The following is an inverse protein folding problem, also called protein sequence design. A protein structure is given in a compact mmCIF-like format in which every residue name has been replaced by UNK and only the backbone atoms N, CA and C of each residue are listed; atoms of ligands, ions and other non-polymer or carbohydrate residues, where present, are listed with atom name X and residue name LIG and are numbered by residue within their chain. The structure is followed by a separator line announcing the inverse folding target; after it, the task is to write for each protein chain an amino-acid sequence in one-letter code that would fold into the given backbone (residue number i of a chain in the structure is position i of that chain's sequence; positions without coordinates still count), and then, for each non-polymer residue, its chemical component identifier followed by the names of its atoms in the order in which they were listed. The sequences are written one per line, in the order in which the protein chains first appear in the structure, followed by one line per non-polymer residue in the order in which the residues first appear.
data_IF_957630603376
#
_entry.id   IF_957630603376
#
_cell.length_a   1.000
_cell.length_b   1.000
_cell.length_c   1.000
_cell.angle_alpha   90.00
_cell.angle_beta   90.00
_cell.angle_gamma   90.00
#
_symmetry.space_group_name_H-M   'P 1'
#
loop_
_entity.id
_entity.type
_entity.pdbx_description
1 polymer ?
#
# COMPACT_ATOMS: atom_id res chain seq x y z
N UNK A 1 14.91 3.63 -4.97
CA UNK A 1 14.19 2.95 -4.92
C UNK A 1 14.58 1.79 -5.80
N UNK A 2 15.05 0.20 -5.32
CA UNK A 2 15.70 -0.95 -5.56
C UNK A 2 14.65 -1.47 -6.77
N UNK A 3 14.73 -1.77 -8.33
CA UNK A 3 14.19 -3.24 -8.87
C UNK A 3 14.41 -4.19 -8.52
N UNK A 4 13.86 -5.00 -7.64
CA UNK A 4 14.31 -6.43 -7.09
C UNK A 4 12.94 -7.13 -7.48
N UNK A 5 11.84 -6.77 -8.48
CA UNK A 5 10.66 -7.81 -9.10
C UNK A 5 10.62 -7.63 -10.52
N UNK A 6 11.74 -7.11 -11.18
CA UNK A 6 11.23 -6.99 -12.69
C UNK A 6 11.84 -8.66 -13.47
N UNK A 7 12.62 -9.51 -12.88
CA UNK A 7 13.16 -11.08 -13.48
C UNK A 7 12.16 -11.75 -13.33
N UNK A 8 11.40 -12.08 -12.56
CA UNK A 8 9.92 -12.78 -12.84
C UNK A 8 7.97 -12.55 -12.71
N UNK A 9 7.88 -11.14 -13.55
CA UNK A 9 7.11 -10.73 -13.74
C UNK A 9 5.79 -11.42 -13.62
N UNK A 10 5.76 -12.20 -14.33
CA UNK A 10 4.28 -13.11 -14.92
C UNK A 10 3.78 -14.23 -13.65
N UNK A 11 4.76 -15.05 -13.17
CA UNK A 11 4.79 -15.58 -12.21
C UNK A 11 4.54 -14.64 -10.65
N UNK A 12 4.86 -14.08 -10.47
CA UNK A 12 5.07 -13.21 -9.49
C UNK A 12 3.35 -12.79 -9.60
N UNK A 13 2.67 -12.06 -10.54
CA UNK A 13 1.48 -11.83 -11.10
C UNK A 13 0.28 -12.80 -10.45
N UNK A 14 0.85 -13.94 -10.89
CA UNK A 14 -0.21 -15.52 -10.84
C UNK A 14 -0.28 -15.57 -8.99
N UNK A 15 1.01 -15.26 -8.43
CA UNK A 15 1.40 -16.29 -6.86
C UNK A 15 0.86 -14.94 -6.18
N UNK A 16 0.45 -13.83 -6.63
CA UNK A 16 0.09 -12.18 -5.64
C UNK A 16 -0.92 -12.66 -5.37
N UNK A 17 -1.76 -12.53 -3.79
CA UNK A 17 -2.95 -12.61 -3.30
C UNK A 17 -3.53 -11.18 -4.13
N UNK A 18 -5.09 -10.90 -4.69
CA UNK A 18 -6.01 -9.87 -4.49
C UNK A 18 -6.23 -9.70 -3.75
N UNK A 19 -6.95 -8.26 -3.73
CA UNK A 19 -7.14 -7.12 -3.02
C UNK A 19 -8.37 -7.20 -2.84
N UNK A 20 -9.45 -7.95 -1.80
CA UNK A 20 -11.00 -7.26 -1.81
C UNK A 20 -11.74 -5.76 -2.09
N UNK A 21 -12.68 -6.46 -2.81
CA UNK A 21 -13.74 -4.84 -3.19
C UNK A 21 -13.98 -4.66 -1.86
N UNK A 22 -14.10 -5.13 -0.50
CA UNK A 22 -14.54 -4.16 0.52
C UNK A 22 -13.55 -2.94 0.81
N UNK A 23 -12.48 -3.08 0.35
CA UNK A 23 -10.99 -2.04 0.14
C UNK A 23 -11.38 -1.35 -0.06
N UNK A 24 -11.95 -1.23 -1.26
CA UNK A 24 -12.28 -0.13 -2.26
C UNK A 24 -13.44 0.88 -2.22
N UNK A 25 -14.63 -0.33 -1.38
CA UNK A 25 -15.61 0.08 -0.92
C UNK A 25 -15.42 1.36 0.37
N UNK A 26 -14.94 1.02 1.08
CA UNK A 26 -14.11 1.55 1.89
C UNK A 26 -13.35 3.13 1.82
N UNK A 27 -12.61 3.11 0.96
CA UNK A 27 -11.81 3.90 0.17
C UNK A 27 -12.68 4.98 -0.38
N UNK A 28 -14.04 4.34 -1.11
CA UNK A 28 -14.60 5.70 -1.95
C UNK A 28 -15.36 6.63 -1.07
N UNK A 29 -16.11 5.86 -0.06
CA UNK A 29 -16.69 6.61 1.05
C UNK A 29 -16.15 7.95 1.58
N UNK A 30 -14.92 8.17 0.94
CA UNK A 30 -13.94 9.66 1.40
C UNK A 30 -13.91 10.58 -0.14
N UNK A 31 -13.97 9.40 -1.20
CA UNK A 31 -13.60 10.13 -2.01
C UNK A 31 -14.88 11.21 -3.07
N UNK A 32 -14.28 12.32 -3.22
CA UNK A 32 -15.56 13.58 -3.61
C UNK A 32 -15.80 13.24 -4.97
N UNK A 33 -14.92 12.98 -5.77
CA UNK A 33 -14.94 13.00 -7.41
C UNK A 33 -14.28 11.68 -7.95
N UNK A 34 -14.94 10.84 -9.04
CA UNK A 34 -14.47 9.56 -9.81
C UNK A 34 -13.52 10.18 -10.71
N UNK A 35 -12.70 11.44 -10.94
CA UNK A 35 -12.74 11.33 -12.57
C UNK A 35 -11.74 11.02 -12.47
N UNK A 36 -10.30 11.16 -11.63
CA UNK A 36 -8.75 10.60 -11.80
C UNK A 36 -8.53 10.41 -10.73
N UNK A 37 -7.82 9.00 -10.98
CA UNK A 37 -7.10 8.52 -9.74
C UNK A 37 -5.34 8.12 -10.25
N UNK A 38 -4.30 8.16 -9.97
CA UNK A 38 -3.46 7.63 -10.00
C UNK A 38 -2.73 6.75 -8.81
N UNK A 39 -2.58 5.50 -9.13
CA UNK A 39 -2.39 4.26 -8.58
C UNK A 39 -0.39 4.69 -8.51
N UNK A 40 -0.13 4.97 -7.55
CA UNK A 40 1.58 5.07 -7.63
C UNK A 40 2.44 3.56 -6.59
N UNK A 41 3.20 3.03 -7.35
CA UNK A 41 3.84 2.11 -7.23
C UNK A 41 3.27 0.84 -7.89
N UNK A 42 2.45 0.83 -8.86
CA UNK A 42 1.49 -0.30 -9.45
C UNK A 42 1.57 -1.62 -9.63
N UNK A 43 2.84 -1.62 -9.74
CA UNK A 43 3.33 -2.97 -9.87
C UNK A 43 3.08 -3.95 -11.29
N UNK A 44 2.83 -4.36 -11.30
CA UNK A 44 1.65 -5.62 -12.35
C UNK A 44 0.16 -5.51 -12.23
N UNK A 45 -0.58 -4.31 -11.67
CA UNK A 45 -1.48 -3.75 -11.57
C UNK A 45 -2.90 -4.72 -10.90
N UNK A 46 -2.29 -5.22 -9.39
CA UNK A 46 -2.91 -5.71 -9.02
C UNK A 46 -4.04 -4.55 -8.46
N UNK A 47 -3.80 -3.37 -8.02
CA UNK A 47 -4.20 -2.89 -7.16
C UNK A 47 -5.64 -1.84 -8.31
N UNK A 48 -4.57 -1.62 -8.88
CA UNK A 48 -5.35 -0.53 -10.58
C UNK A 48 -6.27 -1.40 -10.99
N UNK A 49 -6.58 -2.49 -10.78
CA UNK A 49 -7.49 -3.46 -11.59
C UNK A 49 -8.88 -3.19 -10.34
N UNK A 50 -8.58 -2.78 -9.31
CA UNK A 50 -9.89 -2.61 -8.24
C UNK A 50 -10.35 -1.26 -8.70
N UNK A 51 -9.50 -0.21 -8.79
CA UNK A 51 -9.40 1.36 -9.34
C UNK A 51 -10.17 1.07 -10.35
N UNK A 52 -9.74 0.56 -11.33
CA UNK A 52 -9.97 0.90 -12.95
C UNK A 52 -11.79 1.13 -12.89
N UNK A 53 -12.80 0.38 -12.65
CA UNK A 53 -13.90 0.23 -12.77
C UNK A 53 -14.68 1.49 -11.66
N UNK A 54 -14.28 2.25 -11.00
CA UNK A 54 -14.53 3.49 -10.25
C UNK A 54 -14.50 4.89 -10.44
N UNK A 55 -13.14 5.03 -11.96
CA UNK A 55 -12.57 6.51 -12.18
C UNK A 55 -13.17 6.19 -13.58
N UNK A 56 -12.80 7.48 -14.04
CA UNK A 56 -13.17 7.66 -15.60
C UNK A 56 -12.10 7.47 -15.86
N UNK A 57 -10.57 8.26 -15.40
CA UNK A 57 -9.73 7.48 -16.10
C UNK A 57 -8.39 7.32 -15.03
N UNK A 58 -7.58 6.63 -15.05
CA UNK A 58 -6.26 5.77 -13.78
C UNK A 58 -4.62 6.01 -14.71
N UNK A 59 -4.47 6.64 -14.05
CA UNK A 59 -2.78 6.56 -13.96
C UNK A 59 -1.67 5.38 -13.20
N UNK A 60 -1.55 4.71 -13.48
CA UNK A 60 -0.70 3.34 -12.93
C UNK A 60 0.76 3.78 -13.42
N UNK A 61 1.55 4.21 -12.32
CA UNK A 61 3.24 4.39 -12.45
C UNK A 61 3.88 3.57 -11.38
N UNK A 62 5.02 2.64 -12.12
CA UNK A 62 5.67 2.26 -11.62
C UNK A 62 7.43 2.42 -11.74
N UNK A 63 8.28 2.19 -11.20
CA UNK A 63 9.81 1.85 -11.56
C UNK A 63 10.36 1.05 -12.88
N UNK A 64 9.20 -0.18 -12.71
CA UNK A 64 9.95 -1.12 -13.34
C UNK A 64 8.84 -1.40 -15.07
N UNK A 65 9.38 -1.18 -16.03
CA UNK A 65 8.55 -1.00 -16.85
C UNK A 65 8.22 -2.75 -17.33
N UNK A 66 8.73 -3.70 -17.01
CA UNK A 66 8.60 -5.32 -16.99
C UNK A 66 7.05 -5.83 -15.65
N UNK A 67 7.44 -5.14 -14.50
CA UNK A 67 6.23 -5.44 -13.89
C UNK A 67 4.85 -4.18 -14.73
N UNK A 68 5.02 -2.93 -15.17
CA UNK A 68 3.45 -2.44 -15.87
C UNK A 68 3.20 -2.92 -17.07
N UNK A 69 4.38 -4.08 -17.72
CA UNK A 69 3.80 -4.48 -19.40
C UNK A 69 2.96 -6.09 -18.94
N UNK A 70 3.18 -6.41 -17.86
CA UNK A 70 2.16 -7.90 -16.73
C UNK A 70 0.51 -7.35 -16.47
N UNK A 71 0.93 -5.99 -16.25
CA UNK A 71 -0.62 -5.36 -16.12
C UNK A 71 -2.03 -5.63 -17.27
N UNK A 72 -3.47 -5.79 -16.40
CA UNK A 72 -4.55 -6.08 -17.11
C UNK A 72 -4.46 -4.73 -18.04
N UNK A 73 -5.01 -5.17 -19.11
CA UNK A 73 -5.04 -4.14 -20.37
C UNK A 73 -7.06 -3.29 -19.80
N UNK A 74 -7.28 -1.87 -19.76
CA UNK A 74 -8.44 -1.38 -19.21
C UNK A 74 -8.43 0.12 -19.94
N UNK A 75 -9.76 0.12 -20.78
CA UNK A 75 -9.49 1.66 -21.71
C UNK A 75 -9.49 2.68 -21.30
N UNK A 76 -9.72 2.91 -19.98
CA UNK A 76 -9.41 4.09 -18.82
C UNK A 76 -8.48 4.12 -18.11
N UNK A 77 -7.32 2.96 -18.16
CA UNK A 77 -6.21 2.34 -17.40
C UNK A 77 -4.81 3.32 -18.49
N UNK A 78 -3.87 4.06 -18.15
CA UNK A 78 -2.78 4.72 -18.77
C UNK A 78 -1.54 4.32 -17.88
N UNK A 79 -0.64 2.98 -18.39
CA UNK A 79 0.83 2.37 -17.51
C UNK A 79 1.60 3.21 -17.81
N UNK A 80 2.63 3.87 -16.91
CA UNK A 80 3.57 4.82 -17.05
C UNK A 80 4.84 4.51 -16.12
N UNK A 81 5.89 4.76 -16.56
CA UNK A 81 7.15 4.27 -16.47
C UNK A 81 7.76 5.81 -15.12
N UNK A 82 7.71 5.60 -14.33
CA UNK A 82 8.04 6.75 -13.12
C UNK A 82 8.16 6.72 -11.73
N UNK A 83 8.97 7.66 -11.32
CA UNK A 83 9.14 7.61 -9.96
C UNK A 83 8.05 7.67 -9.09
N UNK A 84 7.90 8.11 -7.87
CA UNK A 84 6.74 8.02 -6.90
C UNK A 84 7.13 9.45 -6.32
N UNK A 85 8.39 9.46 -6.39
CA UNK A 85 8.91 11.02 -5.60
C UNK A 85 9.02 11.98 -6.27
N UNK A 86 8.95 11.76 -7.88
CA UNK A 86 8.71 13.24 -8.77
C UNK A 86 8.02 12.48 -10.02
N UNK A 87 7.06 12.93 -10.93
CA UNK A 87 6.28 12.96 -11.61
C UNK A 87 5.82 13.62 -12.63
N UNK A 88 5.42 13.77 -13.79
CA UNK A 88 4.85 14.85 -14.73
C UNK A 88 3.68 15.24 -14.54
N UNK A 89 3.19 14.55 -13.82
CA UNK A 89 1.64 15.45 -13.55
C UNK A 89 1.34 16.61 -13.14
N UNK A 90 0.27 17.00 -13.70
CA UNK A 90 0.22 18.64 -13.16
C UNK A 90 -0.13 18.92 -11.56
N UNK A 91 -0.23 20.12 -11.11
CA UNK A 91 -0.76 19.90 -9.86
C UNK A 91 -2.07 19.87 -9.41
N UNK A 92 -2.51 19.50 -8.23
CA UNK A 92 -3.88 19.15 -8.30
C UNK A 92 -4.66 18.31 -9.34
N UNK A 93 -3.75 17.44 -9.78
CA UNK A 93 -4.96 16.69 -10.99
C UNK A 93 -5.56 15.63 -10.32
N UNK A 94 -5.11 14.63 -9.12
CA UNK A 94 -6.05 13.45 -9.03
C UNK A 94 -7.24 13.84 -7.57
N UNK A 95 -8.09 13.12 -7.97
CA UNK A 95 -9.26 12.55 -6.88
C UNK A 95 -8.85 11.58 -5.73
N UNK A 96 -8.18 10.66 -6.26
CA UNK A 96 -7.56 9.61 -5.70
C UNK A 96 -6.14 9.46 -6.04
N UNK A 97 -4.98 9.41 -5.08
CA UNK A 97 -4.08 8.07 -4.84
C UNK A 97 -3.93 7.03 -4.16
N UNK A 98 -3.37 6.33 -4.95
CA UNK A 98 -3.38 4.94 -3.87
C UNK A 98 -1.98 4.26 -3.74
N UNK A 99 -1.44 4.22 -2.62
CA UNK A 99 -0.14 3.28 -2.99
C UNK A 99 -0.92 1.65 -2.09
N UNK A 100 -0.76 0.55 -3.11
CA UNK A 100 -0.82 -0.79 -2.32
C UNK A 100 0.68 -1.32 -2.55
N UNK A 101 1.25 -1.93 -0.97
CA UNK A 101 2.42 -2.66 -1.05
C UNK A 101 3.64 -1.93 -1.46
N UNK A 102 3.74 -0.56 -1.47
CA UNK A 102 4.84 -0.25 -2.39
C UNK A 102 5.27 1.03 -1.35
N UNK A 103 4.63 1.60 -0.87
CA UNK A 103 5.15 2.48 0.09
C UNK A 103 6.86 2.56 1.10
N UNK A 104 6.77 1.63 1.19
CA UNK A 104 7.97 1.20 2.36
C UNK A 104 9.17 0.84 1.47
N UNK A 105 9.36 0.96 0.36
CA UNK A 105 10.23 1.20 -0.76
C UNK A 105 10.00 2.93 -1.22
N UNK A 106 9.93 3.88 -0.94
CA UNK A 106 9.49 5.22 -0.93
C UNK A 106 10.36 5.76 -0.51
N UNK A 107 11.28 7.09 -0.62
CA UNK A 107 11.46 8.64 0.16
C UNK A 107 10.62 8.60 0.54
N UNK A 108 9.88 8.43 2.00
CA UNK A 108 8.73 9.36 2.42
C UNK A 108 8.69 10.83 2.39
N UNK A 109 9.81 11.73 2.67
CA UNK A 109 9.49 13.29 2.30
C UNK A 109 9.28 13.43 1.01
N UNK A 110 9.92 12.96 -0.06
CA UNK A 110 10.13 13.43 -1.64
C UNK A 110 8.89 13.07 -1.81
N UNK A 111 8.36 11.90 -1.17
CA UNK A 111 7.28 11.00 -2.19
C UNK A 111 5.87 11.95 -1.54
N UNK A 112 5.87 12.63 -0.22
CA UNK A 112 4.43 13.03 0.45
C UNK A 112 4.48 14.34 0.11
N UNK A 113 5.75 15.41 -0.35
CA UNK A 113 5.49 16.45 -1.10
C UNK A 113 4.76 16.38 -2.83
N UNK A 114 5.59 15.32 -3.38
CA UNK A 114 4.42 14.76 -4.84
C UNK A 114 3.31 14.76 -4.24
N UNK A 115 3.22 13.63 -3.41
CA UNK A 115 1.29 13.56 -3.31
C UNK A 115 0.79 14.63 -3.00
N UNK A 116 1.00 15.27 -1.98
CA UNK A 116 0.60 16.78 -1.59
C UNK A 116 0.66 17.90 -2.66
N UNK A 117 1.76 17.45 -3.94
CA UNK A 117 1.20 18.85 -5.00
C UNK A 117 0.25 18.31 -6.10
N UNK A 118 0.27 17.12 -6.25
CA UNK A 118 -0.66 16.35 -7.06
C UNK A 118 -2.12 15.95 -6.72
N UNK A 119 -2.26 15.93 -5.97
CA UNK A 119 -3.60 15.36 -5.41
C UNK A 119 -4.83 16.75 -5.27
N UNK A 120 -5.72 16.90 -5.50
CA UNK A 120 -6.87 17.81 -5.30
C UNK A 120 -6.97 18.37 -3.76
N UNK A 121 -7.16 19.77 -3.87
CA UNK A 121 -7.05 19.70 -2.47
C UNK A 121 -8.64 19.49 -1.85
N UNK A 122 -9.50 18.89 -1.82
CA UNK A 122 -10.78 18.18 -1.01
C UNK A 122 -10.10 16.39 -1.83
N UNK A 123 -9.15 15.86 -2.38
CA UNK A 123 -9.05 14.48 -3.19
C UNK A 123 -7.99 13.63 -1.60
N UNK A 124 -8.36 12.22 -1.68
CA UNK A 124 -7.73 11.24 -0.84
C UNK A 124 -6.49 10.91 -1.33
N UNK A 125 -5.88 10.50 -0.14
CA UNK A 125 -4.15 9.75 -0.35
C UNK A 125 -5.03 8.27 0.49
N UNK A 126 -4.67 7.52 -0.05
CA UNK A 126 -4.88 5.37 0.52
C UNK A 126 -3.85 4.96 0.45
N UNK A 127 -3.39 4.47 1.77
CA UNK A 127 -2.03 3.65 1.83
C UNK A 127 -3.15 2.36 2.28
N UNK A 128 -2.18 0.82 1.29
CA UNK A 128 -2.68 -0.21 1.24
C UNK A 128 -1.44 -1.19 1.67
N UNK A 129 -2.00 -2.06 2.82
CA UNK A 129 -0.26 -3.14 2.54
C UNK A 129 -1.34 -4.65 3.02
N UNK A 130 -0.29 -5.82 2.73
CA UNK A 130 -0.87 -6.74 3.46
C UNK A 130 0.20 -7.28 4.28
N UNK A 131 0.08 -7.85 5.33
CA UNK A 131 0.83 -8.72 6.21
C UNK A 131 1.38 -10.19 5.81
N UNK A 132 2.33 -10.76 6.65
CA UNK A 132 2.44 -12.31 6.56
C UNK A 132 1.45 -12.87 6.20
N UNK A 133 1.54 -14.31 5.44
CA UNK A 133 0.19 -15.21 5.48
C UNK A 133 -0.01 -15.70 6.97
N UNK A 134 -1.12 -16.17 6.89
CA UNK A 134 -1.77 -16.74 8.47
C UNK A 134 -2.45 -18.33 7.98
N UNK A 135 -1.74 -19.58 8.37
CA UNK A 135 -2.46 -20.86 7.93
C UNK A 135 -3.16 -21.35 8.83
N UNK A 136 -4.75 -21.80 8.82
CA UNK A 136 -5.35 -22.62 9.82
C UNK A 136 -4.89 -23.51 10.35
N UNK A 137 -4.12 -24.31 9.64
CA UNK A 137 -3.63 -25.54 9.97
C UNK A 137 -2.00 -25.49 10.92
N UNK A 138 -1.98 -25.47 12.54
CA UNK A 138 -1.30 -25.23 13.52
C UNK A 138 0.19 -25.39 13.33
N UNK A 139 0.15 -26.69 12.47
CA UNK A 139 1.88 -27.22 12.45
C UNK A 139 2.10 -26.52 11.73
N UNK A 140 1.66 -26.51 10.28
CA UNK A 140 2.23 -25.95 9.12
C UNK A 140 2.21 -24.19 9.77
N UNK A 141 1.49 -23.29 10.16
CA UNK A 141 1.47 -22.21 10.85
C UNK A 141 3.27 -21.84 11.22
N UNK A 142 3.57 -22.84 12.34
CA UNK A 142 4.37 -23.06 13.35
C UNK A 142 5.81 -23.18 12.24
N UNK A 143 5.60 -23.89 11.11
CA UNK A 143 6.61 -24.39 10.40
C UNK A 143 7.17 -22.98 9.42
N UNK A 144 5.89 -22.33 8.74
CA UNK A 144 5.39 -21.16 8.50
C UNK A 144 6.73 -19.53 9.14
N UNK A 145 5.96 -19.84 10.36
CA UNK A 145 6.98 -19.12 11.29
C UNK A 145 8.13 -18.94 11.72
N UNK A 146 8.79 -20.29 11.40
CA UNK A 146 9.97 -20.78 12.05
C UNK A 146 10.97 -20.48 10.54
N UNK A 147 10.10 -20.40 9.38
CA UNK A 147 10.56 -20.38 7.78
C UNK A 147 11.01 -18.98 8.00
N UNK A 148 10.10 -18.06 8.94
CA UNK A 148 10.09 -16.71 7.95
C UNK A 148 10.95 -15.94 9.12
N UNK A 149 10.71 -16.11 10.23
CA UNK A 149 11.95 -15.27 11.37
C UNK A 149 12.91 -15.77 11.89
N UNK A 150 13.37 -17.35 11.59
CA UNK A 150 14.29 -17.98 12.08
C UNK A 150 15.20 -18.58 10.66
N UNK A 151 14.69 -19.14 9.67
CA UNK A 151 15.37 -19.02 8.31
C UNK A 151 15.74 -18.01 7.64
N UNK A 152 14.89 -17.13 7.27
CA UNK A 152 15.19 -15.78 6.42
C UNK A 152 15.12 -15.20 7.35
N UNK A 153 15.81 -14.98 8.53
CA UNK A 153 16.08 -13.42 9.03
C UNK A 153 17.14 -12.84 8.90
N UNK A 154 17.79 -13.65 8.01
CA UNK A 154 19.20 -12.32 7.60
C UNK A 154 18.97 -11.94 6.13
N UNK A 155 17.95 -12.26 5.32
CA UNK A 155 17.69 -12.44 4.26
C UNK A 155 16.72 -11.16 4.13
N UNK A 156 15.98 -10.79 4.73
CA UNK A 156 14.88 -9.63 4.51
C UNK A 156 15.73 -8.26 4.20
N UNK A 157 15.70 -7.26 3.50
CA UNK A 157 15.24 -6.43 3.29
C UNK A 157 15.06 -5.27 4.34
N UNK A 158 15.57 -4.49 5.02
CA UNK A 158 15.52 -3.73 5.86
C UNK A 158 14.08 -3.14 5.93
N UNK A 159 13.39 -2.66 4.65
CA UNK A 159 12.22 -2.26 4.84
C UNK A 159 11.00 -2.79 4.75
N UNK A 160 11.00 -4.48 4.78
CA UNK A 160 10.36 -5.46 5.20
C UNK A 160 9.69 -5.42 6.71
N UNK A 161 10.52 -4.65 7.97
CA UNK A 161 10.03 -4.37 8.82
C UNK A 161 9.08 -3.17 9.14
N UNK A 162 8.42 -2.54 8.05
CA UNK A 162 7.22 -1.69 7.91
C UNK A 162 6.19 -2.47 7.35
N UNK A 163 6.64 -3.68 6.86
CA UNK A 163 5.28 -5.04 6.47
C UNK A 163 4.64 -5.37 7.84
N UNK A 164 5.92 -5.62 8.45
CA UNK A 164 5.90 -6.48 9.52
C UNK A 164 4.87 -5.50 10.88
N UNK A 165 5.44 -4.49 11.24
CA UNK A 165 4.70 -3.50 11.76
C UNK A 165 3.06 -2.92 11.54
N UNK A 166 2.96 -3.11 10.42
CA UNK A 166 1.41 -3.04 9.13
C UNK A 166 1.65 -1.37 9.11
N UNK A 167 2.86 -0.98 9.14
CA UNK A 167 3.03 0.22 8.06
C UNK A 167 3.00 1.59 9.70
N UNK A 168 2.80 0.97 10.97
CA UNK A 168 2.37 2.08 11.99
C UNK A 168 3.63 2.77 12.35
N UNK A 169 4.65 2.21 12.12
CA UNK A 169 5.71 3.20 12.22
C UNK A 169 6.23 4.22 11.05
N UNK A 170 5.42 4.03 9.44
CA UNK A 170 5.92 4.85 8.13
C UNK A 170 5.14 6.17 8.76
N UNK A 171 5.38 7.40 9.03
CA UNK A 171 5.20 8.65 8.90
C UNK A 171 3.79 8.79 7.47
N UNK A 172 2.77 9.68 8.56
CA UNK A 172 1.46 9.84 8.07
C UNK A 172 1.37 10.99 7.93
N UNK A 173 1.54 12.01 7.16
CA UNK A 173 1.62 13.26 6.78
C UNK A 173 0.40 14.32 6.30
N UNK A 174 -0.78 13.20 6.59
CA UNK A 174 -2.31 13.49 6.06
C UNK A 174 -3.38 13.64 7.48
N UNK A 175 -4.17 14.59 7.09
CA UNK A 175 -5.25 14.54 8.53
C UNK A 175 -5.68 13.27 8.18
N UNK A 176 -6.03 11.95 8.72
CA UNK A 176 -6.57 10.40 9.34
C UNK A 176 -7.96 10.68 8.86
N UNK A 177 -9.00 9.88 7.91
CA UNK A 177 -9.71 10.04 7.88
C UNK A 177 -10.38 8.19 8.30
N UNK A 178 -9.53 7.38 8.02
CA UNK A 178 -10.13 6.10 8.51
C UNK A 178 -8.59 5.24 8.77
N UNK A 179 -8.00 4.21 9.62
CA UNK A 179 -7.35 3.44 9.77
C UNK A 179 -8.07 1.50 10.40
N UNK A 180 -8.43 1.14 9.05
CA UNK A 180 -8.71 0.09 8.89
C UNK A 180 -7.88 -1.20 8.79
N UNK A 181 -8.35 -2.53 9.27
CA UNK A 181 -8.13 -3.87 9.15
C UNK A 181 -9.45 -4.86 8.18
N UNK A 182 -8.74 -5.42 7.60
CA UNK A 182 -9.56 -6.17 6.60
C UNK A 182 -8.66 -7.40 6.85
N UNK A 183 -9.33 -8.65 6.16
CA UNK A 183 -8.54 -9.89 5.94
C UNK A 183 -9.25 -10.51 4.58
N UNK A 184 -8.00 -10.87 3.75
CA UNK A 184 -8.50 -11.72 2.55
C UNK A 184 -7.73 -13.16 2.78
N UNK A 185 -9.08 -13.88 1.96
CA UNK A 185 -8.69 -15.31 2.03
C UNK A 185 -8.76 -15.79 0.80
N UNK A 186 -7.79 -16.83 0.83
CA UNK A 186 -7.84 -18.12 -0.13
C UNK A 186 -7.39 -19.09 -0.26
N UNK A 187 -8.59 -20.27 -0.50
CA UNK A 187 -8.05 -21.89 -0.87
C UNK A 187 -6.88 -22.07 -1.62
N UNK A 188 -5.61 -22.30 -1.27
CA UNK A 188 -4.39 -22.64 -2.26
C UNK A 188 -4.06 -23.55 -1.83
N UNK A 189 -3.33 -24.37 -3.10
CA UNK A 189 -3.01 -25.76 -3.31
C UNK A 189 -1.70 -25.58 -2.84
N UNK A 190 -1.11 -26.33 -2.20
CA UNK A 190 0.55 -26.58 -2.65
C UNK A 190 1.37 -26.13 -3.40
N UNK A 191 0.91 -26.30 -4.65
CA UNK A 191 1.91 -25.39 -5.85
C UNK A 191 1.10 -23.83 -5.73
N UNK A 192 0.36 -23.47 -5.41
CA UNK A 192 -0.11 -21.71 -5.42
C UNK A 192 0.63 -21.33 -4.34
N UNK A 193 0.63 -21.90 -3.01
CA UNK A 193 1.34 -21.53 -1.99
C UNK A 193 2.68 -21.36 -2.27
N UNK A 194 3.29 -22.69 -2.71
CA UNK A 194 4.92 -22.54 -3.18
C UNK A 194 4.96 -21.09 -4.04
N UNK A 195 4.42 -21.34 -5.08
CA UNK A 195 4.21 -19.89 -5.85
C UNK A 195 4.22 -18.63 -5.40
N UNK A 196 3.57 -18.95 -3.85
CA UNK A 196 3.81 -17.03 -3.18
C UNK A 196 4.79 -16.91 -2.40
N UNK A 197 5.27 -18.06 -1.96
CA UNK A 197 6.61 -17.96 -0.84
C UNK A 197 7.89 -17.48 -1.98
N UNK A 198 7.84 -18.23 -3.42
CA UNK A 198 9.07 -17.81 -4.39
C UNK A 198 9.08 -16.44 -4.42
N UNK A 199 7.55 -15.77 -4.34
CA UNK A 199 8.31 -14.57 -4.91
C UNK A 199 8.60 -13.85 -3.63
N UNK A 200 8.78 -14.04 -2.03
CA UNK A 200 9.37 -13.45 -0.57
C UNK A 200 10.93 -12.81 -1.62
N UNK A 201 11.26 -11.91 -1.21
CA UNK A 201 12.56 -11.46 -1.87
C UNK A 201 13.99 -11.90 -0.82
N UNK A 202 13.50 -12.79 0.60
CA UNK A 202 14.39 -13.21 1.67
C UNK A 202 14.52 -14.77 0.71
N UNK A 203 13.58 -15.10 0.13
CA UNK A 203 13.83 -16.77 -0.31
C UNK A 203 15.32 -16.36 -1.52
N UNK A 204 14.30 -15.40 -2.54
CA UNK A 204 15.61 -15.17 -3.76
C UNK A 204 17.05 -14.77 -3.18
N UNK A 205 17.12 -14.00 -1.91
CA UNK A 205 18.28 -13.77 -1.73
C UNK A 205 18.74 -14.71 -0.74
N UNK A 206 18.10 -15.50 -0.14
CA UNK A 206 18.77 -17.14 0.10
C UNK A 206 19.69 -17.66 -0.40
N UNK A 207 18.54 -17.58 -2.02
CA UNK A 207 18.74 -18.40 -3.01
C UNK A 207 20.29 -18.36 -3.49
N UNK A 208 20.33 -16.78 -3.71
CA UNK A 208 21.53 -15.72 -4.50
C UNK A 208 22.69 -16.61 -3.35
N UNK A 209 23.11 -16.28 -2.15
CA UNK A 209 24.17 -16.75 -1.17
C UNK A 209 24.38 -17.76 -0.70
N UNK A 210 23.95 -19.00 -1.07
CA UNK A 210 24.03 -20.36 -0.47
C UNK A 210 24.38 -21.33 -1.80
N UNK A 211 24.32 -20.68 -2.80
CA UNK A 211 24.67 -21.30 -4.35
C UNK A 211 24.34 -22.81 -4.29
N UNK A 212 23.05 -23.14 -3.58
CA UNK A 212 22.74 -24.83 -3.28
C UNK A 212 22.82 -25.27 -4.77
N UNK A 213 22.77 -26.88 -4.62
CA UNK A 213 23.35 -27.38 -6.05
C UNK A 213 21.58 -27.63 -6.28
N UNK A 214 20.89 -28.02 -4.56
CA UNK A 214 19.33 -27.62 -4.70
C UNK A 214 18.51 -27.15 -4.07
N UNK A 215 18.32 -25.85 -5.15
CA UNK A 215 17.54 -24.98 -4.62
C UNK A 215 16.11 -25.19 -4.60
N UNK A 216 15.62 -26.10 -4.78
CA UNK A 216 14.28 -26.63 -4.26
C UNK A 216 13.83 -27.31 -3.27
N UNK A 217 15.25 -27.44 -2.59
CA UNK A 217 14.75 -28.25 -1.33
C UNK A 217 14.32 -27.24 0.12
N UNK A 218 14.73 -25.97 0.15
CA UNK A 218 14.00 -25.22 1.16
C UNK A 218 12.56 -25.22 1.01
N UNK A 219 12.16 -25.24 0.08
CA UNK A 219 9.84 -24.88 0.35
C UNK A 219 10.14 -26.31 -0.31
N UNK A 220 10.44 -27.23 -0.58
CA UNK A 220 10.11 -28.23 -0.76
C UNK A 220 9.70 -29.14 1.22
N UNK A 221 11.26 -29.12 1.50
CA UNK A 221 11.50 -29.51 3.03
C UNK A 221 10.24 -28.59 3.88
N UNK A 222 9.88 -27.50 3.75
CA UNK A 222 8.59 -27.03 4.46
C UNK A 222 7.54 -27.41 3.87
N UNK A 223 7.32 -28.03 2.92
CA UNK A 223 6.10 -28.64 2.27
C UNK A 223 6.04 -30.21 2.20
N UNK A 224 6.75 -30.67 2.46
CA UNK A 224 7.00 -32.18 3.02
C UNK A 224 5.89 -32.45 3.40
N UNK A 225 5.01 -33.70 2.78
CA UNK A 225 4.40 -34.20 3.47
C UNK A 225 2.42 -33.66 2.79
N UNK A 226 2.54 -32.30 2.74
CA UNK A 226 1.43 -31.64 2.33
C UNK A 226 0.61 -32.07 1.32
N UNK A 227 -0.52 -32.12 0.86
CA UNK A 227 -1.47 -33.08 -0.42
C UNK A 227 -2.01 -31.91 -1.41
N UNK A 228 -0.93 -31.82 -2.81
CA UNK A 228 -1.93 -31.20 -3.35
C UNK A 228 -2.99 -30.78 -3.83
N UNK A 229 -3.89 -32.22 -3.59
CA UNK A 229 -5.15 -32.21 -3.26
C UNK A 229 -6.21 -31.55 -2.74
N UNK A 230 -5.75 -31.17 -1.23
CA UNK A 230 -6.21 -30.62 -0.05
C UNK A 230 -5.67 -29.09 0.20
N UNK A 231 -6.59 -28.39 -0.27
CA UNK A 231 -6.46 -26.88 -0.18
C UNK A 231 -6.18 -26.14 1.16
N UNK A 232 -5.24 -25.56 1.40
CA UNK A 232 -4.53 -24.50 2.65
C UNK A 232 -5.70 -23.97 2.31
N UNK A 233 -6.42 -23.06 3.80
CA UNK A 233 -6.44 -21.85 3.64
C UNK A 233 -5.83 -20.83 4.82
N UNK A 234 -5.33 -19.92 3.54
CA UNK A 234 -4.34 -19.16 3.48
C UNK A 234 -5.18 -17.37 4.09
N UNK A 235 -4.47 -16.86 5.04
CA UNK A 235 -5.16 -15.49 5.50
C UNK A 235 -4.54 -14.74 5.42
N UNK A 236 -4.32 -13.43 4.91
CA UNK A 236 -3.27 -12.17 4.94
C UNK A 236 -3.97 -11.17 5.70
N UNK A 237 -3.98 -10.39 6.51
CA UNK A 237 -3.94 -9.46 7.40
C UNK A 237 -3.83 -8.05 6.35
N UNK A 238 -5.18 -7.29 5.92
CA UNK A 238 -5.04 -5.90 5.36
C UNK A 238 -4.89 -5.07 5.82
N UNK A 239 -3.97 -4.23 5.89
CA UNK A 239 -3.96 -2.40 6.45
C UNK A 239 -4.53 -1.81 5.70
N UNK A 240 -5.20 -0.86 5.50
CA UNK A 240 -5.84 0.63 5.01
C UNK A 240 -5.54 2.12 6.46
N UNK A 241 -5.08 2.83 5.63
CA UNK A 241 -5.17 4.44 6.08
C UNK A 241 -5.34 5.50 4.82
N UNK A 242 -6.51 5.85 4.91
CA UNK A 242 -6.93 6.71 4.06
C UNK A 242 -6.95 8.31 4.86
N UNK A 243 -6.49 9.38 3.83
CA UNK A 243 -6.07 10.78 4.79
C UNK A 243 -6.34 11.66 3.74
N UNK A 244 -6.44 12.96 3.77
CA UNK A 244 -6.40 14.40 3.06
C UNK A 244 -5.64 15.10 3.53
N UNK A 245 -5.35 16.11 2.58
CA UNK A 245 -4.66 17.13 3.01
C UNK A 245 -5.16 18.19 4.05
N UNK A 246 -4.55 18.17 5.27
CA UNK A 246 -4.38 18.70 6.44
C UNK A 246 -4.97 20.68 5.82
N UNK A 247 -5.84 21.14 6.20
CA UNK A 247 -6.39 22.38 5.81
C UNK A 247 -5.33 22.82 7.24
N UNK A 248 -4.44 23.69 6.75
CA UNK A 248 -3.92 24.60 7.16
C UNK A 248 -4.73 25.53 7.80
N UNK A 249 -5.37 25.58 9.00
CA UNK A 249 -5.75 27.13 9.73
C UNK A 249 -5.46 27.93 9.24
N UNK A 250 -5.12 28.96 8.45
CA UNK A 250 -5.17 29.99 8.04
C UNK A 250 -5.05 30.79 9.51
N UNK A 251 -3.93 30.91 10.27
CA UNK A 251 -3.96 31.59 11.93
C UNK A 251 -4.98 32.81 11.28
N UNK A 252 -5.93 33.06 11.95
CA UNK A 252 -7.18 33.92 12.13
C UNK A 252 -5.99 35.00 12.96
N UNK A 253 -5.05 35.89 12.51
CA UNK A 253 -3.79 36.95 13.09
C UNK A 253 -5.08 37.10 14.35
N UNK A 254 -5.29 37.17 15.43
CA UNK A 254 -5.84 37.27 16.39
C UNK A 254 -5.69 38.97 16.77
N UNK A 255 -6.25 39.82 16.33
CA UNK A 255 -6.24 40.70 16.18
C UNK A 255 -7.62 42.27 16.31
N UNK A 256 -9.13 41.02 15.72
CA UNK A 256 -10.59 41.67 16.50
C UNK A 256 -11.26 41.41 17.46
N UNK A 257 -10.76 40.12 17.62
CA UNK A 257 -11.68 39.99 19.01
C UNK A 257 -11.47 41.21 20.68
N UNK A 258 -9.93 41.10 20.97
CA UNK A 258 -9.63 42.01 21.72
C UNK A 258 -10.52 43.22 21.81
N UNK A 259 -10.21 44.20 20.15
CA UNK A 259 -10.96 45.04 20.14
C UNK A 259 -12.29 45.21 20.35
N UNK A 260 -13.26 44.17 19.99
CA UNK A 260 -14.89 43.92 20.12
C UNK A 260 -14.92 43.48 21.76
N UNK A 261 -14.27 43.41 22.66
CA UNK A 261 -14.12 43.13 23.97
C UNK A 261 -13.92 44.38 24.71
N UNK A 262 -13.32 45.31 24.20
CA UNK A 262 -13.10 46.72 24.61
C UNK A 262 -13.80 47.29 24.86
N UNK A 263 -14.25 47.17 23.66
CA UNK A 263 -15.78 48.00 22.81
C UNK A 263 -16.97 47.76 24.00
N UNK A 264 -17.52 46.30 24.48
CA UNK A 264 -18.40 46.20 24.94
C UNK A 264 -18.24 46.69 26.54
N UNK A 265 -17.16 46.41 26.85
CA UNK A 265 -16.70 46.71 28.46
C UNK A 265 -16.91 48.45 28.56
N UNK A 266 -16.28 49.16 27.40
CA UNK A 266 -16.43 50.89 27.58
C UNK A 266 -18.14 50.78 27.95
N UNK A 267 -18.96 50.75 27.01
CA UNK A 267 -20.09 50.83 26.41
C UNK A 267 -21.25 50.51 28.02
N UNK A 268 -20.90 49.27 28.97
CA UNK A 268 -21.46 49.11 30.17
C UNK A 268 -21.13 50.44 31.21
N UNK A 269 -19.94 50.69 31.29
CA UNK A 269 -19.27 51.57 32.59
C UNK A 269 -19.94 53.28 32.09
N UNK A 270 -20.43 53.59 31.07
CA UNK A 270 -21.18 55.02 30.67
C UNK A 270 -22.70 54.69 30.60
N UNK A 271 -23.33 53.82 31.51
CA UNK A 271 -24.45 53.73 31.90
C UNK A 271 -24.84 53.46 33.42
N UNK A 272 -23.73 53.68 34.02
CA UNK A 272 -23.63 53.74 35.20
C UNK A 272 -22.75 55.08 36.02
N UNK A 273 -23.15 56.29 35.49
CA UNK A 273 -22.84 57.39 36.01
C UNK A 273 -23.94 58.56 35.70
#
# INVERSE_FOLDING_TARGET
MKDLFSSDSALYRKARPSYPDEVMVEILKYVPNTQFAWDCGAGSGQFTQLIAPYFEQVVATDLSAQQLQQAPYFDNVSYQVQSAEKTTFADQSFDLITVAQAIHWFDFDAFYKEVKRTLKKDGVFAVIGYGTPHLKQTELQAELSALYYHTLKGYWDAERRYIDEEYKTIPFQFEVLTDQRFTMQFNWTKSQFMGYLNTWSAIKHYRAQNQAEDQSDLLSSFMYGIDESEPMIVEFPIFLKVGKINKVLKDKKSGSTQAHLQKIFNRQILKFC
#
